data_IF_116461591825
#
_entry.id   IF_116461591825
#
_cell.length_a   1.000
_cell.length_b   1.000
_cell.length_c   1.000
_cell.angle_alpha   90.00
_cell.angle_beta   90.00
_cell.angle_gamma   90.00
#
_symmetry.space_group_name_H-M   'P 1'
#
loop_
_entity.id
_entity.type
_entity.pdbx_description
1 polymer ?
#
# COMPACT_ATOMS: atom_id res chain seq x y z
N UNK A 1 22.45 -16.74 12.69
CA UNK A 1 21.06 -17.08 12.97
C UNK A 1 20.55 -18.21 11.72
N UNK A 2 19.96 -18.87 12.24
CA UNK A 2 19.75 -19.88 11.13
C UNK A 2 18.03 -19.45 10.78
N UNK A 3 17.34 -19.00 11.71
CA UNK A 3 16.01 -18.58 11.59
C UNK A 3 15.90 -17.11 10.59
N UNK A 4 16.99 -16.16 10.89
CA UNK A 4 16.64 -15.03 10.51
C UNK A 4 16.33 -15.01 8.92
N UNK A 5 17.21 -15.86 7.64
CA UNK A 5 16.70 -15.62 6.65
C UNK A 5 14.81 -15.91 6.36
N UNK A 6 14.41 -17.13 7.24
CA UNK A 6 13.27 -17.55 6.97
C UNK A 6 12.22 -16.44 7.56
N UNK A 7 12.78 -16.11 8.06
CA UNK A 7 11.68 -14.90 9.31
C UNK A 7 11.49 -13.50 8.58
N UNK A 8 12.82 -13.12 8.23
CA UNK A 8 12.53 -12.06 7.00
C UNK A 8 11.53 -12.17 6.00
N UNK A 9 11.49 -13.25 5.21
CA UNK A 9 10.99 -14.23 3.94
C UNK A 9 9.07 -14.04 4.51
N UNK A 10 9.22 -14.62 5.57
CA UNK A 10 7.50 -15.47 5.98
C UNK A 10 6.70 -13.32 6.63
N UNK A 11 7.93 -12.65 7.35
CA UNK A 11 7.41 -10.89 7.69
C UNK A 11 7.23 -10.17 6.26
N UNK A 12 7.94 -10.79 5.08
CA UNK A 12 7.71 -9.78 4.37
C UNK A 12 6.56 -10.60 3.57
N UNK A 13 6.25 -11.57 3.30
CA UNK A 13 5.02 -12.02 2.43
C UNK A 13 4.14 -11.86 3.24
N UNK A 14 3.84 -11.75 4.68
CA UNK A 14 3.00 -11.42 5.57
C UNK A 14 1.98 -9.99 5.56
N UNK A 15 3.63 -9.18 5.59
CA UNK A 15 3.76 -7.66 4.60
C UNK A 15 2.66 -7.07 3.73
N UNK A 16 2.93 -7.89 2.61
CA UNK A 16 2.93 -8.07 1.43
C UNK A 16 1.21 -8.50 1.28
N UNK A 17 0.30 -9.40 1.82
CA UNK A 17 -0.68 -9.80 1.86
C UNK A 17 -1.44 -8.66 2.72
N UNK A 18 -0.87 -8.89 3.75
CA UNK A 18 -2.16 -6.97 4.57
C UNK A 18 -1.79 -6.30 3.81
N UNK A 19 -0.47 -5.73 3.24
CA UNK A 19 -1.06 -4.60 1.96
C UNK A 19 -1.97 -4.85 0.96
N UNK A 20 -2.16 -5.93 0.24
CA UNK A 20 -3.15 -6.57 -0.77
C UNK A 20 -4.60 -6.40 -0.12
N UNK A 21 -4.94 -6.93 0.81
CA UNK A 21 -6.04 -6.66 1.55
C UNK A 21 -6.46 -5.03 2.25
N UNK A 22 -5.55 -4.68 2.59
CA UNK A 22 -5.92 -3.32 3.49
C UNK A 22 -6.12 -1.71 1.81
N UNK A 23 -5.31 -2.46 0.06
CA UNK A 23 -5.34 -1.22 -0.62
C UNK A 23 -6.24 -0.75 -0.95
N UNK A 24 -7.83 -1.24 -0.63
CA UNK A 24 -8.58 -0.31 -0.70
C UNK A 24 -9.47 0.29 0.23
N UNK A 25 -8.54 0.29 1.40
CA UNK A 25 -8.96 1.11 2.82
C UNK A 25 -8.56 2.71 2.03
N UNK A 26 -9.56 3.91 2.42
CA UNK A 26 -8.69 5.17 1.99
C UNK A 26 -7.84 5.41 2.92
N UNK A 27 -7.49 5.50 4.28
CA UNK A 27 -6.43 5.61 5.13
C UNK A 27 -5.55 5.13 5.08
N UNK A 28 -5.84 3.60 4.56
CA UNK A 28 -3.98 3.42 4.33
C UNK A 28 -3.62 3.45 3.02
N UNK A 29 -4.47 3.84 2.08
CA UNK A 29 -3.73 4.41 0.89
C UNK A 29 -2.85 5.55 1.40
N UNK A 30 -3.62 6.78 1.90
CA UNK A 30 -3.25 7.98 2.06
C UNK A 30 -1.91 7.68 3.44
N UNK A 31 -1.72 6.84 4.26
CA UNK A 31 -1.16 6.49 5.23
C UNK A 31 0.05 5.99 4.95
N UNK A 32 0.11 5.07 3.83
CA UNK A 32 1.08 3.82 3.71
C UNK A 32 1.50 3.99 2.28
N UNK A 33 0.64 3.81 1.09
CA UNK A 33 0.92 3.55 -0.28
C UNK A 33 1.24 4.83 -0.86
N UNK A 34 0.49 5.98 -0.90
CA UNK A 34 1.05 7.10 -1.40
C UNK A 34 2.15 7.36 -0.86
N UNK A 35 2.87 7.41 0.15
CA UNK A 35 3.94 7.66 0.85
C UNK A 35 5.23 6.78 -0.01
N UNK A 36 4.85 5.41 -1.14
CA UNK A 36 5.80 4.91 -1.71
C UNK A 36 6.29 5.57 -2.65
N UNK A 37 7.51 5.69 -3.10
CA UNK A 37 8.68 5.90 -4.47
C UNK A 37 7.70 5.06 -5.39
N UNK A 38 7.30 5.51 -6.72
CA UNK A 38 6.74 4.67 -7.76
C UNK A 38 5.23 4.18 -7.62
N UNK A 39 4.80 3.73 -6.40
CA UNK A 39 3.35 3.31 -6.38
C UNK A 39 2.37 4.20 -6.38
N UNK A 40 2.99 5.79 -5.66
CA UNK A 40 2.31 6.91 -5.48
C UNK A 40 1.20 6.98 -6.69
N UNK A 41 1.76 6.73 -8.30
CA UNK A 41 1.08 7.41 -8.94
C UNK A 41 -0.19 6.17 -9.51
N UNK A 42 -0.31 5.08 -8.74
CA UNK A 42 -1.32 4.05 -9.09
C UNK A 42 -2.45 4.61 -8.42
N UNK A 43 -2.11 4.80 -7.14
CA UNK A 43 -3.08 5.15 -6.24
C UNK A 43 -3.96 6.74 -5.87
N UNK A 44 -2.75 7.60 -7.15
CA UNK A 44 -2.90 8.81 -6.64
C UNK A 44 -4.48 9.05 -7.64
N UNK A 45 -5.53 10.11 -7.03
CA UNK A 45 -6.75 10.42 -7.46
C UNK A 45 -6.69 11.27 -8.18
N UNK A 46 -6.30 11.28 -9.59
CA UNK A 46 -5.75 12.69 -10.84
C UNK A 46 -7.54 13.29 -10.81
N UNK A 47 -8.82 12.79 -10.76
CA UNK A 47 -10.05 12.60 -11.29
C UNK A 47 -9.47 14.49 -10.55
N UNK A 48 -10.16 15.34 -11.90
CA UNK A 48 -10.82 16.88 -11.64
C UNK A 48 -11.63 17.43 -10.50
N UNK A 49 -11.53 18.22 -9.90
CA UNK A 49 -12.50 18.78 -8.82
C UNK A 49 -13.54 18.90 -9.52
N UNK A 50 -13.75 19.29 -10.72
CA UNK A 50 -15.08 19.45 -11.16
C UNK A 50 -16.13 18.53 -11.57
N UNK A 51 -15.37 17.12 -11.88
CA UNK A 51 -15.99 15.73 -12.36
C UNK A 51 -16.18 15.01 -10.44
N UNK A 52 -15.84 15.22 -9.74
CA UNK A 52 -16.37 14.76 -8.36
C UNK A 52 -17.84 15.39 -8.24
N UNK A 53 -18.90 15.02 -7.45
CA UNK A 53 -20.26 14.81 -7.36
C UNK A 53 -20.03 15.70 -5.91
N UNK A 54 -19.39 15.10 -4.87
CA UNK A 54 -18.79 16.04 -3.71
C UNK A 54 -17.22 16.07 -3.71
#
# INVERSE_FOLDING_TARGET
MPWLAPLCLWGAAAGTFVTLLMSPVPLFQKDVLLKIPGIKDFFEDTTPISDKPF
#
